data_IF_277200187061
#
_entry.id   IF_277200187061
#
_cell.length_a   1.000
_cell.length_b   1.000
_cell.length_c   1.000
_cell.angle_alpha   90.00
_cell.angle_beta   90.00
_cell.angle_gamma   90.00
#
_symmetry.space_group_name_H-M   'P 1'
#
loop_
_entity.id
_entity.type
_entity.pdbx_description
1 polymer ?
#
# COMPACT_ATOMS: atom_id res chain seq x y z
N UNK A 1 -13.50 5.45 4.65
CA UNK A 1 -12.45 5.46 5.70
C UNK A 1 -11.25 5.13 5.37
N UNK A 2 -10.36 6.21 5.91
CA UNK A 2 -8.94 5.86 5.50
C UNK A 2 -8.39 5.28 6.50
N UNK A 3 -7.06 4.33 6.47
CA UNK A 3 -6.46 3.70 7.48
C UNK A 3 -6.11 4.70 8.53
N UNK A 4 -5.47 5.49 9.31
CA UNK A 4 -5.27 5.97 10.10
C UNK A 4 -6.69 6.12 11.04
N UNK A 5 -7.75 6.90 10.43
CA UNK A 5 -9.35 7.01 11.02
C UNK A 5 -9.96 5.37 11.23
N UNK A 6 -9.69 4.43 10.60
CA UNK A 6 -9.89 3.00 11.26
C UNK A 6 -9.38 3.08 12.49
N UNK A 7 -7.79 2.97 12.41
CA UNK A 7 -7.28 2.71 13.61
C UNK A 7 -7.74 3.75 14.87
N UNK A 8 -8.27 5.29 14.61
CA UNK A 8 -8.47 5.95 15.65
C UNK A 8 -9.78 5.42 15.95
N UNK A 9 -10.94 5.21 15.25
CA UNK A 9 -12.72 4.77 15.19
C UNK A 9 -12.49 2.99 16.20
N UNK A 10 -11.98 2.39 15.72
CA UNK A 10 -11.77 0.75 15.83
C UNK A 10 -10.70 0.13 17.03
N UNK A 11 -9.82 0.77 17.13
CA UNK A 11 -8.71 0.04 17.97
C UNK A 11 -7.94 1.12 19.13
N UNK A 12 -8.44 2.04 19.66
CA UNK A 12 -8.18 3.16 20.69
C UNK A 12 -6.47 2.98 21.22
N UNK A 13 -6.35 1.28 21.50
CA UNK A 13 -5.45 0.58 21.89
C UNK A 13 -4.29 0.70 20.97
N UNK A 14 -4.33 0.86 19.60
CA UNK A 14 -3.46 1.08 18.79
C UNK A 14 -2.81 1.64 18.91
N UNK A 15 -1.31 2.40 19.06
CA UNK A 15 -0.06 3.11 19.20
C UNK A 15 0.00 3.32 17.50
N UNK A 16 -0.60 4.27 16.74
CA UNK A 16 -0.18 4.52 15.82
C UNK A 16 0.69 6.18 15.46
N UNK A 17 1.60 5.25 14.76
CA UNK A 17 2.80 6.84 14.70
C UNK A 17 2.32 7.83 13.61
N UNK A 18 3.33 8.70 13.76
CA UNK A 18 3.37 9.58 12.37
C UNK A 18 3.66 9.52 11.66
N UNK A 19 3.14 9.71 10.10
CA UNK A 19 3.38 9.18 8.64
C UNK A 19 4.81 9.53 8.52
N UNK A 20 5.56 9.30 7.68
CA UNK A 20 6.85 9.41 7.37
C UNK A 20 6.78 9.50 5.85
N UNK A 21 7.34 10.60 5.21
CA UNK A 21 7.36 10.50 3.78
C UNK A 21 8.48 10.24 3.22
N UNK A 22 8.44 9.56 2.42
CA UNK A 22 9.45 8.18 1.13
C UNK A 22 9.44 9.10 0.36
N UNK A 23 8.80 10.45 -0.02
CA UNK A 23 9.10 11.03 -1.21
C UNK A 23 9.11 10.12 -2.73
N UNK A 24 8.59 9.33 -2.72
CA UNK A 24 8.79 7.86 -3.73
C UNK A 24 9.96 7.72 -3.91
N UNK A 25 10.97 8.07 -3.11
CA UNK A 25 12.52 7.70 -2.98
C UNK A 25 12.73 6.45 -2.51
N UNK A 26 12.97 4.85 -2.96
CA UNK A 26 13.47 4.26 -2.37
C UNK A 26 14.38 4.13 -1.39
N UNK A 27 15.31 4.89 -1.39
CA UNK A 27 16.62 5.15 0.05
C UNK A 27 16.46 5.98 0.64
N UNK A 28 15.47 6.83 0.55
CA UNK A 28 14.98 7.10 1.51
C UNK A 28 13.88 6.63 2.06
N UNK A 29 13.25 6.03 2.08
CA UNK A 29 12.30 5.15 2.33
C UNK A 29 13.30 3.59 3.03
N UNK A 30 14.29 3.36 3.03
CA UNK A 30 15.03 2.18 3.08
C UNK A 30 15.84 2.88 4.20
N UNK A 31 16.14 4.30 4.52
CA UNK A 31 17.11 5.09 5.54
C UNK A 31 15.68 5.17 6.83
N UNK A 32 14.46 5.34 6.51
CA UNK A 32 13.41 5.87 7.06
C UNK A 32 12.96 4.33 8.03
N UNK A 33 13.28 3.17 7.57
CA UNK A 33 12.77 1.82 8.04
C UNK A 33 14.06 1.41 8.06
N UNK A 34 15.40 1.82 8.19
CA UNK A 34 16.22 1.28 9.50
C UNK A 34 16.07 1.89 10.61
N UNK A 35 15.89 3.07 10.57
CA UNK A 35 15.92 4.07 11.70
C UNK A 35 14.45 3.75 12.90
N UNK A 36 13.09 3.27 11.87
CA UNK A 36 12.01 2.89 12.04
C UNK A 36 12.50 1.49 13.36
N UNK A 37 12.99 0.66 12.62
CA UNK A 37 13.22 -0.67 13.28
C UNK A 37 14.60 -0.51 14.20
N UNK A 38 15.34 0.46 14.75
CA UNK A 38 16.15 0.85 15.60
C UNK A 38 15.63 1.54 16.65
N UNK A 39 14.32 2.47 16.19
CA UNK A 39 13.97 3.36 17.63
C UNK A 39 13.10 2.45 18.70
N UNK A 40 12.32 1.38 18.24
CA UNK A 40 11.50 0.70 18.82
C UNK A 40 11.39 -1.02 18.42
N UNK A 41 11.31 -1.49 19.57
CA UNK A 41 11.57 -3.15 19.84
C UNK A 41 10.30 -3.89 19.41
N UNK A 42 8.76 -2.80 19.47
CA UNK A 42 7.72 -3.54 19.90
C UNK A 42 6.84 -3.36 18.30
N UNK A 43 7.20 -3.02 17.21
CA UNK A 43 6.93 -2.59 16.22
C UNK A 43 5.67 -3.71 15.40
N UNK A 44 4.86 -3.80 15.02
CA UNK A 44 3.87 -4.85 14.94
C UNK A 44 3.49 -4.70 13.15
N UNK A 45 3.28 -3.79 12.99
CA UNK A 45 2.85 -3.12 11.49
C UNK A 45 4.05 -2.25 10.71
N UNK A 46 3.72 -2.19 9.27
CA UNK A 46 4.37 -1.16 8.24
C UNK A 46 3.20 -0.68 7.43
N UNK A 47 2.68 -0.22 7.48
CA UNK A 47 1.93 0.61 5.81
C UNK A 47 2.85 1.48 5.05
N UNK A 48 2.91 0.94 4.31
CA UNK A 48 3.67 1.68 2.73
C UNK A 48 2.65 1.84 1.89
N UNK A 49 2.06 3.30 1.87
CA UNK A 49 1.05 3.65 1.28
C UNK A 49 1.29 4.57 -0.04
N UNK A 50 2.09 4.37 -0.44
CA UNK A 50 3.10 4.75 -2.09
C UNK A 50 4.33 4.05 -2.11
N UNK A 51 4.99 5.58 -2.93
CA UNK A 51 6.25 5.22 -3.78
C UNK A 51 7.18 4.87 -2.39
N UNK A 52 8.59 3.69 -2.88
CA UNK A 52 9.87 3.58 -1.71
C UNK A 52 9.92 2.26 -1.33
N UNK A 53 8.48 1.31 -1.48
CA UNK A 53 8.90 0.02 -1.33
C UNK A 53 9.74 -1.16 -1.48
N UNK A 54 10.47 -1.04 -2.64
CA UNK A 54 11.64 -1.21 -2.86
C UNK A 54 12.62 -1.12 -1.57
N UNK A 55 12.60 -0.23 -0.78
CA UNK A 55 13.77 0.32 -0.07
C UNK A 55 13.04 -0.15 1.14
N UNK A 56 11.96 -0.23 1.32
CA UNK A 56 11.38 -0.79 2.40
C UNK A 56 11.72 -2.28 2.71
N UNK A 57 11.60 -3.22 1.71
CA UNK A 57 11.82 -4.58 1.38
C UNK A 57 13.16 -4.46 1.29
N UNK A 58 14.13 -3.77 0.89
CA UNK A 58 15.68 -3.54 1.26
C UNK A 58 16.42 -3.62 2.48
N UNK A 59 15.70 -2.74 3.28
CA UNK A 59 15.85 -2.46 4.41
C UNK A 59 15.15 -3.70 5.58
N UNK A 60 14.12 -4.35 5.52
CA UNK A 60 13.68 -5.66 5.78
C UNK A 60 14.71 -6.75 5.58
N UNK A 61 15.55 -6.97 4.40
CA UNK A 61 15.78 -7.89 4.01
C UNK A 61 17.32 -8.05 4.99
N UNK A 62 17.64 -7.09 5.01
CA UNK A 62 19.56 -6.44 5.52
C UNK A 62 19.42 -6.63 7.32
N UNK A 63 18.12 -6.55 8.01
CA UNK A 63 18.01 -6.53 9.20
C UNK A 63 16.87 -8.28 9.52
N UNK A 64 18.04 -8.75 10.30
CA UNK A 64 18.06 -10.19 10.65
C UNK A 64 16.90 -10.28 12.01
N UNK A 65 16.66 -9.16 12.32
CA UNK A 65 16.72 -8.70 14.08
C UNK A 65 15.12 -9.12 14.09
N UNK A 66 14.85 -9.45 15.69
CA UNK A 66 13.44 -10.08 15.83
C UNK A 66 12.11 -8.93 15.29
N UNK A 67 12.47 -7.71 15.11
CA UNK A 67 11.08 -6.68 14.90
C UNK A 67 11.04 -6.70 13.66
N UNK A 68 12.14 -6.99 12.52
CA UNK A 68 11.74 -6.95 10.86
C UNK A 68 10.88 -8.18 10.88
N UNK A 69 11.28 -9.51 11.81
CA UNK A 69 10.87 -10.62 11.47
C UNK A 69 9.04 -10.72 11.49
N UNK A 70 8.95 -10.01 12.81
CA UNK A 70 7.17 -9.89 13.22
C UNK A 70 6.77 -8.73 12.66
N UNK A 71 7.00 -8.03 11.72
CA UNK A 71 6.14 -6.62 10.74
C UNK A 71 5.33 -7.63 10.05
N UNK A 72 4.08 -7.17 10.49
CA UNK A 72 3.25 -7.25 9.10
C UNK A 72 3.32 -6.06 7.87
N UNK A 73 3.62 -5.88 7.09
CA UNK A 73 4.07 -5.30 5.72
C UNK A 73 2.57 -5.36 4.76
N UNK A 74 2.35 -3.99 5.41
CA UNK A 74 0.70 -4.04 4.21
C UNK A 74 1.60 -2.61 2.56
N UNK A 75 1.16 -3.28 1.73
CA UNK A 75 1.46 -2.38 0.64
C UNK A 75 0.47 -1.48 -0.26
N UNK A 76 0.95 -0.83 -1.66
CA UNK A 76 -0.16 -0.85 -2.23
C UNK A 76 0.76 -1.54 -3.73
N UNK A 77 -0.51 -1.95 -4.57
CA UNK A 77 -0.33 -1.95 -6.00
C UNK A 77 0.49 -3.67 -6.48
N UNK A 78 -0.34 -4.30 -6.65
CA UNK A 78 0.69 -5.83 -7.18
C UNK A 78 1.23 -5.54 -8.66
N UNK A 79 2.55 -4.96 -8.47
CA UNK A 79 3.87 -4.86 -9.28
C UNK A 79 4.50 -5.92 -9.58
N UNK A 80 5.56 -6.13 -9.99
CA UNK A 80 6.78 -7.07 -10.04
C UNK A 80 7.55 -7.16 -8.53
N UNK A 81 7.68 -6.18 -8.03
CA UNK A 81 8.17 -5.90 -6.99
C UNK A 81 7.50 -6.13 -5.85
N UNK A 82 6.31 -5.86 -5.82
CA UNK A 82 5.46 -6.27 -4.19
C UNK A 82 4.91 -7.69 -4.53
N UNK A 83 4.81 -8.29 -5.56
CA UNK A 83 4.31 -9.57 -5.76
C UNK A 83 5.84 -10.38 -5.46
N UNK A 84 7.15 -10.16 -5.56
CA UNK A 84 7.99 -10.97 -5.16
C UNK A 84 8.47 -10.64 -3.63
N UNK A 85 7.92 -9.37 -3.29
CA UNK A 85 7.56 -9.72 -1.82
C UNK A 85 6.75 -10.34 -0.86
N UNK A 86 5.74 -10.33 -1.48
CA UNK A 86 4.64 -11.43 -0.97
C UNK A 86 5.03 -12.60 -1.11
N UNK A 87 5.92 -13.48 -2.21
CA UNK A 87 6.28 -14.73 -2.56
C UNK A 87 7.13 -14.71 -1.45
N UNK A 88 8.44 -13.73 -1.45
CA UNK A 88 9.29 -13.78 -0.09
C UNK A 88 8.81 -13.51 1.15
N UNK A 89 7.60 -13.05 1.44
CA UNK A 89 6.92 -12.99 2.94
C UNK A 89 7.52 -11.84 3.66
N UNK A 90 8.09 -11.07 2.91
CA UNK A 90 7.94 -9.48 3.45
C UNK A 90 7.10 -9.28 3.55
N UNK A 91 6.23 -9.12 2.34
CA UNK A 91 4.76 -8.00 2.15
C UNK A 91 3.61 -9.31 2.88
N UNK A 92 3.07 -8.88 3.62
CA UNK A 92 1.98 -9.73 4.29
C UNK A 92 0.90 -9.91 3.24
N UNK A 93 0.61 -8.59 2.98
CA UNK A 93 -0.43 -8.13 2.21
C UNK A 93 -0.54 -6.91 0.87
N UNK A 94 -1.11 -6.96 -0.27
CA UNK A 94 -0.80 -6.11 -0.99
C UNK A 94 -2.13 -5.84 -1.50
N UNK A 95 -2.62 -4.34 -1.30
CA UNK A 95 -4.11 -3.74 -1.97
C UNK A 95 -3.40 -2.80 -3.00
N UNK A 96 -4.75 -3.72 -4.10
CA UNK A 96 -4.49 -3.19 -5.45
C UNK A 96 -5.53 -2.46 -6.61
N UNK A 97 -5.75 -1.49 -6.89
CA UNK A 97 -6.83 -1.11 -7.87
C UNK A 97 -7.15 -2.72 -8.74
N UNK A 98 -8.34 -2.69 -9.08
CA UNK A 98 -8.86 -3.64 -10.01
C UNK A 98 -8.49 -2.68 -11.41
N UNK A 99 -7.28 -3.24 -12.13
CA UNK A 99 -6.46 -2.48 -12.85
C UNK A 99 -7.57 -2.69 -14.47
N UNK A 100 -7.93 -3.78 -14.11
CA UNK A 100 -8.83 -3.60 -16.05
C UNK A 100 -10.14 -3.07 -15.72
N UNK A 101 -10.51 -3.44 -14.19
CA UNK A 101 -12.10 -2.75 -14.31
C UNK A 101 -12.13 -1.07 -14.28
N UNK A 102 -11.06 -0.48 -13.50
CA UNK A 102 -10.47 0.61 -13.94
C UNK A 102 -10.16 1.41 -14.95
N UNK A 103 -9.61 0.42 -16.34
CA UNK A 103 -9.21 1.11 -17.65
C UNK A 103 -11.01 0.72 -18.43
N UNK A 104 -11.59 -0.28 -18.06
CA UNK A 104 -13.05 -0.51 -19.21
C UNK A 104 -13.79 0.25 -18.53
N UNK A 105 -13.81 1.22 -16.85
CA UNK A 105 -14.74 2.08 -16.57
C UNK A 105 -14.58 3.47 -17.26
N UNK A 106 -13.25 3.85 -17.03
CA UNK A 106 -12.47 5.18 -17.41
C UNK A 106 -12.81 5.16 -18.87
N UNK A 107 -12.25 4.45 -19.91
CA UNK A 107 -12.34 4.41 -20.78
C UNK A 107 -13.71 4.17 -21.50
N UNK A 108 -14.78 3.99 -20.78
CA UNK A 108 -16.41 3.92 -21.28
C UNK A 108 -16.96 5.07 -20.64
N UNK A 109 -16.37 5.82 -19.39
CA UNK A 109 -16.88 7.20 -19.15
C UNK A 109 -16.77 8.24 -20.16
N UNK A 110 -15.36 8.28 -20.25
CA UNK A 110 -14.50 9.18 -21.66
C UNK A 110 -15.35 8.90 -22.93
N UNK A 111 -15.68 7.56 -23.56
CA UNK A 111 -16.74 7.82 -24.53
C UNK A 111 -17.85 8.10 -24.30
N UNK A 112 -18.53 7.93 -23.37
CA UNK A 112 -20.11 8.16 -23.06
C UNK A 112 -19.96 10.37 -22.84
N UNK A 113 -18.78 11.00 -22.70
CA UNK A 113 -18.77 12.06 -21.66
C UNK A 113 -18.26 12.76 -23.64
N UNK A 114 -17.81 12.27 -24.92
CA UNK A 114 -17.81 12.49 -26.28
C UNK A 114 -18.88 12.90 -26.89
N UNK A 115 -20.10 12.06 -26.47
CA UNK A 115 -21.71 11.74 -26.89
C UNK A 115 -22.24 13.78 -26.49
N UNK A 116 -21.78 14.17 -27.61
CA UNK A 116 -22.21 15.64 -27.63
C UNK A 116 -24.33 15.49 -27.97
N UNK A 117 -24.77 14.57 -27.70
CA UNK A 117 -26.46 14.63 -28.01
C UNK A 117 -26.86 14.25 -26.53
N UNK A 118 -25.49 14.52 -25.46
CA UNK A 118 -26.11 14.18 -24.21
C UNK A 118 -25.44 16.04 -23.07
N UNK A 119 -26.03 15.69 -22.07
CA UNK A 119 -25.83 16.63 -21.53
C UNK A 119 -24.73 16.28 -20.41
N UNK A 120 -23.67 17.09 -20.12
CA UNK A 120 -22.63 16.60 -19.40
C UNK A 120 -22.88 16.38 -18.34
N UNK A 121 -22.98 15.24 -17.60
CA UNK A 121 -22.69 15.00 -16.02
C UNK A 121 -21.42 14.65 -15.44
N UNK A 122 -21.29 15.01 -14.47
CA UNK A 122 -20.24 14.59 -13.56
C UNK A 122 -20.56 13.04 -13.21
N UNK A 123 -19.78 12.18 -13.71
CA UNK A 123 -19.86 10.66 -12.80
C UNK A 123 -18.94 10.72 -11.94
N UNK A 124 -19.41 9.63 -10.65
CA UNK A 124 -18.44 9.23 -10.32
C UNK A 124 -18.74 7.47 -9.91
N UNK A 125 -17.72 6.90 -10.10
CA UNK A 125 -17.65 5.48 -9.98
C UNK A 125 -16.97 5.08 -8.28
N UNK A 126 -17.39 4.15 -8.03
CA UNK A 126 -16.75 3.70 -6.64
C UNK A 126 -16.32 2.31 -7.36
N UNK A 127 -15.06 1.30 -7.22
CA UNK A 127 -14.59 0.36 -7.40
C UNK A 127 -13.74 -0.07 -6.19
N UNK A 128 -14.45 -1.57 -6.20
CA UNK A 128 -13.54 -1.98 -4.91
C UNK A 128 -12.41 -2.46 -5.19
N UNK A 129 -11.33 -2.64 -4.49
CA UNK A 129 -10.05 -2.93 -4.08
C UNK A 129 -9.86 -4.09 -4.04
N UNK A 130 -8.60 -4.57 -4.64
CA UNK A 130 -7.88 -6.52 -4.51
C UNK A 130 -7.10 -6.67 -3.56
N UNK A 131 -7.23 -7.76 -3.20
CA UNK A 131 -6.50 -7.87 -1.70
C UNK A 131 -5.66 -8.82 -2.03
N UNK A 132 -4.02 -8.90 -2.26
CA UNK A 132 -3.48 -10.03 -2.40
C UNK A 132 -2.44 -10.51 -1.39
N UNK A 133 -2.28 -11.98 -1.31
CA UNK A 133 -1.39 -12.32 -0.10
C UNK A 133 -0.61 -13.16 -1.22
N UNK A 134 0.47 -14.19 -0.26
CA UNK A 134 0.79 -15.64 -0.83
C UNK A 134 0.12 -16.48 -1.34
N UNK A 135 -1.11 -16.57 -0.78
CA UNK A 135 -2.27 -17.82 -1.43
C UNK A 135 -2.48 -17.47 -2.63
N UNK A 136 -2.56 -16.11 -3.25
CA UNK A 136 -3.43 -15.87 -4.11
C UNK A 136 -2.76 -14.59 -5.53
N UNK A 137 -1.60 -14.88 -4.98
CA UNK A 137 -0.22 -14.05 -6.66
C UNK A 137 -0.59 -14.92 -7.81
#
# INVERSE_FOLDING_TARGET
MGFRSYFRESERDFQMMETLGTQEEPDVAHELTRNLLKSEDNWIGLYVAGGGVTGVMRALREDAGPAAKRLVVVAHELTTETRAGLAEGIIKVVLSHPARLLAETIVKVMAEALDTHRTPIVSQHTLPFEIYTAANI
#
